data_IF_570849928966
#
_entry.id   IF_570849928966
#
_cell.length_a   1.000
_cell.length_b   1.000
_cell.length_c   1.000
_cell.angle_alpha   90.00
_cell.angle_beta   90.00
_cell.angle_gamma   90.00
#
_symmetry.space_group_name_H-M   'P 1'
#
loop_
_entity.id
_entity.type
_entity.pdbx_description
1 polymer ?
#
# COMPACT_ATOMS: atom_id res chain seq x y z
N UNK A 1 -4.26 19.86 -5.29
CA UNK A 1 -4.28 18.92 -3.96
C UNK A 1 -3.97 17.01 -4.58
N UNK A 2 -3.01 16.89 -3.49
CA UNK A 2 -3.72 14.97 -3.77
C UNK A 2 -3.40 14.90 -2.14
N UNK A 3 -3.98 13.40 -2.01
CA UNK A 3 -4.30 12.92 -0.53
C UNK A 3 -3.71 11.15 -0.71
N UNK A 4 -2.47 11.36 -0.03
CA UNK A 4 -1.07 10.81 0.31
C UNK A 4 -1.61 9.45 1.60
N UNK A 5 -1.58 8.40 1.52
CA UNK A 5 -1.70 7.08 2.46
C UNK A 5 -0.33 6.59 2.97
N UNK A 6 -0.20 6.67 3.76
CA UNK A 6 1.79 6.33 3.75
C UNK A 6 1.54 4.83 5.20
N UNK A 7 2.06 4.14 4.69
CA UNK A 7 2.36 2.80 5.56
C UNK A 7 3.77 2.13 6.18
N UNK A 8 4.15 1.68 7.00
CA UNK A 8 5.63 1.45 7.06
C UNK A 8 5.91 -0.31 7.08
N UNK A 9 6.63 -1.17 6.31
CA UNK A 9 6.64 -2.28 6.70
C UNK A 9 7.92 -2.73 6.99
N UNK A 10 8.16 -3.71 7.79
CA UNK A 10 9.19 -4.95 8.11
C UNK A 10 8.84 -5.98 7.34
N UNK A 11 8.49 -6.62 5.89
CA UNK A 11 8.90 -8.29 5.79
C UNK A 11 9.97 -9.03 6.55
N UNK A 12 9.32 -10.37 7.03
CA UNK A 12 10.59 -11.37 7.20
C UNK A 12 11.48 -11.43 6.32
N UNK A 13 12.74 -11.73 6.65
CA UNK A 13 13.84 -11.41 6.41
C UNK A 13 13.70 -12.90 5.11
N UNK A 14 13.87 -12.95 3.61
CA UNK A 14 13.87 -13.44 2.93
C UNK A 14 12.81 -13.33 2.19
N UNK A 15 11.84 -12.54 2.53
CA UNK A 15 10.72 -12.32 1.92
C UNK A 15 10.70 -11.08 1.16
N UNK A 16 11.46 -10.24 1.23
CA UNK A 16 11.26 -8.79 0.47
C UNK A 16 11.36 -9.04 -1.04
N UNK A 17 11.50 -9.78 -1.43
CA UNK A 17 11.35 -9.99 -3.14
C UNK A 17 9.90 -10.65 -3.33
N UNK A 18 9.14 -10.88 -2.54
CA UNK A 18 7.62 -11.01 -2.62
C UNK A 18 6.87 -9.81 -2.31
N UNK A 19 7.35 -9.60 -1.37
CA UNK A 19 6.90 -8.07 -0.45
C UNK A 19 7.00 -7.11 -1.64
N UNK A 20 7.77 -6.94 -2.46
CA UNK A 20 7.81 -5.70 -3.62
C UNK A 20 7.03 -6.16 -4.84
N UNK A 21 7.11 -7.36 -5.07
CA UNK A 21 6.02 -7.86 -5.74
C UNK A 21 4.39 -7.55 -5.66
N UNK A 22 4.44 -7.49 -4.35
CA UNK A 22 3.03 -7.42 -3.41
C UNK A 22 2.45 -5.48 -3.56
N UNK A 23 3.26 -5.09 -2.91
CA UNK A 23 3.86 -3.75 -2.65
C UNK A 23 4.32 -2.32 -3.30
N UNK A 24 4.83 -2.98 -4.78
CA UNK A 24 5.01 -1.57 -5.79
C UNK A 24 4.20 -1.14 -6.35
N UNK A 25 4.60 -0.47 -7.27
CA UNK A 25 3.63 0.51 -7.83
C UNK A 25 2.79 -0.29 -9.23
N UNK A 26 3.53 -0.81 -9.23
CA UNK A 26 2.44 -2.42 -10.20
C UNK A 26 1.95 -4.01 -9.95
N UNK A 27 2.45 -4.08 -8.37
CA UNK A 27 2.16 -5.13 -7.64
C UNK A 27 1.04 -5.06 -7.26
N UNK A 28 0.15 -6.28 -6.15
CA UNK A 28 -0.78 -6.63 -6.14
C UNK A 28 -2.28 -5.10 -5.77
N UNK A 29 -1.60 -5.09 -4.45
CA UNK A 29 -2.32 -3.73 -3.71
C UNK A 29 -2.44 -2.68 -5.15
N UNK A 30 -1.49 -2.29 -5.82
CA UNK A 30 -1.09 -1.05 -7.02
C UNK A 30 -2.80 -1.92 -7.89
N UNK A 31 -2.57 -2.45 -8.16
CA UNK A 31 -3.64 -3.33 -9.35
C UNK A 31 -5.02 -3.77 -8.33
N UNK A 32 -5.43 -3.34 -7.37
CA UNK A 32 -6.46 -3.34 -6.62
C UNK A 32 -7.14 -1.79 -6.92
N UNK A 33 -5.77 -0.82 -6.60
CA UNK A 33 -6.27 0.58 -5.87
C UNK A 33 -6.72 0.91 -7.69
N UNK A 34 -6.27 0.49 -8.67
CA UNK A 34 -6.12 0.90 -10.17
C UNK A 34 -7.64 0.73 -10.49
N UNK A 35 -8.44 0.19 -9.41
CA UNK A 35 -10.05 -0.26 -10.51
C UNK A 35 -11.13 0.75 -9.51
N UNK A 36 -10.16 1.66 -8.68
CA UNK A 36 -11.04 3.22 -8.50
C UNK A 36 -10.94 3.79 -8.81
N UNK A 37 -11.54 5.03 -9.15
CA UNK A 37 -11.48 6.37 -9.56
C UNK A 37 -11.11 7.29 -8.71
N UNK A 38 -10.15 7.56 -9.03
CA UNK A 38 -9.28 8.58 -7.94
C UNK A 38 -7.67 8.45 -7.70
N UNK A 39 -7.54 7.13 -8.00
CA UNK A 39 -6.01 6.51 -7.66
C UNK A 39 -5.32 6.90 -8.21
N UNK A 40 -3.99 7.53 -8.06
CA UNK A 40 -3.03 8.16 -8.57
C UNK A 40 -1.72 7.53 -8.87
N UNK A 41 -2.15 6.10 -7.75
CA UNK A 41 -0.18 5.18 -8.16
C UNK A 41 -0.13 4.82 -7.19
N UNK A 42 0.97 4.01 -6.49
CA UNK A 42 1.75 3.86 -5.34
C UNK A 42 2.97 3.82 -5.84
N UNK A 43 3.71 4.35 -4.93
CA UNK A 43 5.34 3.91 -4.80
C UNK A 43 5.80 3.84 -3.68
N UNK A 44 6.73 2.68 -3.61
CA UNK A 44 7.19 1.55 -2.50
C UNK A 44 8.55 2.41 -2.45
N UNK A 45 9.08 2.98 -1.54
CA UNK A 45 10.40 2.99 -1.21
C UNK A 45 11.27 2.15 -0.41
N UNK A 46 12.17 2.22 -0.76
CA UNK A 46 12.99 0.48 -0.10
C UNK A 46 14.10 1.16 1.00
N UNK A 47 14.07 1.16 1.68
CA UNK A 47 15.42 1.36 3.11
C UNK A 47 16.41 1.52 2.97
N UNK A 48 17.43 2.16 2.89
CA UNK A 48 18.76 2.50 2.81
C UNK A 48 19.78 1.44 3.28
N UNK A 49 19.31 0.90 4.52
CA UNK A 49 19.84 -0.34 5.51
C UNK A 49 19.12 -1.74 5.55
N UNK A 50 19.31 -2.88 5.22
CA UNK A 50 18.90 -3.70 5.76
C UNK A 50 18.39 -3.65 7.00
N UNK A 51 17.09 -4.33 7.22
CA UNK A 51 16.43 -4.56 8.54
C UNK A 51 15.15 -3.49 9.05
N UNK A 52 15.57 -2.12 8.32
CA UNK A 52 15.04 -0.72 8.33
C UNK A 52 13.82 -0.74 7.59
N UNK A 53 12.64 0.15 7.55
CA UNK A 53 11.58 0.09 7.24
C UNK A 53 11.33 0.48 6.00
N UNK A 54 10.43 -0.04 5.36
CA UNK A 54 10.01 0.28 3.77
C UNK A 54 8.65 0.81 3.99
N UNK A 55 8.41 1.75 2.97
CA UNK A 55 7.31 2.09 2.57
C UNK A 55 6.35 2.47 1.37
N UNK A 56 5.17 2.46 1.68
CA UNK A 56 3.81 2.81 0.59
C UNK A 56 3.74 4.12 0.98
N UNK A 57 3.68 4.63 -0.46
CA UNK A 57 2.88 5.83 -0.36
C UNK A 57 1.67 5.63 -1.20
N UNK A 58 0.21 5.59 -1.21
CA UNK A 58 -0.46 5.26 -2.18
C UNK A 58 -1.33 6.85 -1.97
N UNK A 59 -1.30 7.05 -3.44
CA UNK A 59 -1.83 8.75 -3.51
C UNK A 59 -3.25 8.54 -4.52
N UNK A 60 -4.42 9.27 -3.84
CA UNK A 60 -5.40 9.62 -4.32
C UNK A 60 -5.62 11.10 -4.77
N UNK A 61 -6.71 10.87 -5.40
CA UNK A 61 -7.10 12.55 -5.74
C UNK A 61 -8.00 13.19 -4.80
N UNK A 62 -8.22 12.91 -3.80
CA UNK A 62 -8.93 13.45 -2.38
C UNK A 62 -8.66 12.24 -1.30
N UNK A 63 -9.40 12.70 0.05
CA UNK A 63 -9.60 11.50 1.06
C UNK A 63 -11.18 10.98 0.58
N UNK A 64 -12.03 11.63 -0.15
CA UNK A 64 -13.48 10.95 -0.29
C UNK A 64 -12.72 10.34 -1.50
N UNK A 65 -11.84 10.28 -2.05
CA UNK A 65 -11.55 9.23 -3.26
C UNK A 65 -11.54 8.06 -2.81
N UNK A 66 -10.42 7.70 -1.79
CA UNK A 66 -9.71 6.97 -0.76
C UNK A 66 -11.00 5.88 -0.31
N UNK A 67 -11.69 6.85 0.19
CA UNK A 67 -13.05 6.12 1.05
C UNK A 67 -14.19 5.78 0.25
N UNK A 68 -14.74 6.43 -0.71
CA UNK A 68 -15.40 5.13 -1.84
C UNK A 68 -14.55 4.10 -2.36
N UNK A 69 -13.18 4.09 -2.82
CA UNK A 69 -12.67 3.02 -2.80
C UNK A 69 -12.95 2.25 -1.63
N UNK A 70 -12.73 2.39 -0.07
CA UNK A 70 -12.90 1.61 0.74
C UNK A 70 -14.49 0.69 0.72
N UNK A 71 -15.44 1.56 0.25
CA UNK A 71 -16.83 0.90 0.07
C UNK A 71 -17.05 0.26 -0.89
N UNK A 72 -16.52 0.62 -1.82
CA UNK A 72 -16.69 -0.26 -3.39
C UNK A 72 -15.89 -1.75 -3.45
N UNK A 73 -14.66 -1.58 -2.69
CA UNK A 73 -13.81 -2.49 -2.92
C UNK A 73 -13.28 -2.97 -1.91
N UNK A 74 -14.10 -3.05 -0.36
CA UNK A 74 -13.53 -3.36 0.61
C UNK A 74 -13.71 -4.70 1.22
N UNK A 75 -14.38 -5.39 0.33
CA UNK A 75 -14.37 -7.39 0.41
C UNK A 75 -12.89 -7.73 -0.30
N UNK A 76 -12.63 -7.41 -1.56
CA UNK A 76 -11.48 -7.76 -2.24
C UNK A 76 -10.43 -6.84 -1.47
N UNK A 77 -10.08 -6.24 -0.80
CA UNK A 77 -9.05 -5.55 -0.03
C UNK A 77 -8.75 -6.31 1.25
N UNK A 78 -9.74 -6.69 1.70
CA UNK A 78 -9.81 -7.61 3.06
C UNK A 78 -9.34 -8.78 2.65
N UNK A 79 -9.27 -9.33 1.50
CA UNK A 79 -9.39 -10.67 0.77
C UNK A 79 -7.93 -10.54 0.49
N UNK A 80 -7.36 -9.71 -0.12
CA UNK A 80 -6.25 -9.47 -0.77
C UNK A 80 -5.29 -9.56 0.64
N UNK A 81 -5.88 -8.67 1.56
CA UNK A 81 -4.82 -8.07 3.04
C UNK A 81 -4.46 -9.61 3.67
N UNK A 82 -5.60 -10.61 3.63
CA UNK A 82 -5.94 -12.19 3.90
C UNK A 82 -4.85 -13.11 3.35
N UNK A 83 -4.82 -12.45 1.75
CA UNK A 83 -3.86 -13.56 1.21
C UNK A 83 -2.26 -13.24 1.27
N UNK A 84 -2.11 -11.62 2.05
CA UNK A 84 -0.32 -11.66 1.75
C UNK A 84 -0.24 -11.51 3.51
N UNK A 85 -1.09 -11.67 3.87
CA UNK A 85 -0.78 -12.15 5.39
C UNK A 85 0.76 -12.75 5.90
N UNK A 86 1.37 -12.22 6.50
CA UNK A 86 2.76 -12.37 7.00
C UNK A 86 3.84 -11.78 5.69
N UNK A 87 3.79 -11.42 4.73
CA UNK A 87 4.28 -11.24 3.43
C UNK A 87 5.14 -9.72 4.34
N UNK A 88 3.84 -9.66 4.62
CA UNK A 88 4.49 -7.53 4.67
C UNK A 88 5.04 -7.50 6.58
N UNK A 89 5.06 -8.67 7.48
CA UNK A 89 5.99 -8.83 8.25
C UNK A 89 4.83 -7.84 9.67
N UNK A 90 6.23 -7.29 10.10
CA UNK A 90 5.37 -6.07 10.70
C UNK A 90 4.90 -4.98 9.81
N UNK A 91 3.89 -4.02 10.44
CA UNK A 91 3.25 -2.96 9.64
C UNK A 91 2.64 -1.87 10.61
N UNK A 92 2.42 -0.61 10.25
CA UNK A 92 1.98 0.69 10.66
C UNK A 92 1.20 1.43 9.91
N UNK A 93 0.28 1.94 9.98
CA UNK A 93 -0.12 3.14 9.26
C UNK A 93 0.27 4.45 10.10
N UNK A 94 1.61 5.12 9.31
CA UNK A 94 2.23 6.07 9.46
C UNK A 94 0.97 7.86 9.61
N UNK A 95 0.14 7.49 8.65
CA UNK A 95 -0.92 8.64 8.33
C UNK A 95 -1.18 8.67 6.62
N UNK A 96 -2.34 10.40 6.94
CA UNK A 96 -2.47 10.40 5.98
C UNK A 96 -2.53 12.04 6.13
N UNK A 97 -1.94 12.43 4.15
CA UNK A 97 -1.02 13.73 4.11
C UNK A 97 -1.89 14.43 2.70
N UNK A 98 -2.18 15.71 2.78
CA UNK A 98 -2.58 16.51 1.58
C UNK A 98 -1.15 17.20 0.86
N UNK A 99 -0.82 16.91 -0.43
CA UNK A 99 0.17 17.47 -1.33
C UNK A 99 -0.34 18.65 -2.30
#
# INVERSE_FOLDING_TARGET
MTHARVWKFRPPPGREDEFEQAYSGTGHWARLFEQAPGYRGTTLLRPCRAGDWWLTIDRWDSEAAFDRFQDEFGIQYRGLDEELEGVAGEEEFVGAFEE
#
